data_IF_818304742722
#
_entry.id   IF_818304742722
#
_cell.length_a   1.000
_cell.length_b   1.000
_cell.length_c   1.000
_cell.angle_alpha   90.00
_cell.angle_beta   90.00
_cell.angle_gamma   90.00
#
_symmetry.space_group_name_H-M   'P 1'
#
loop_
_entity.id
_entity.type
_entity.pdbx_description
1 polymer ?
#
# COMPACT_ATOMS: atom_id res chain seq x y z
N UNK A 1 -14.07 33.81 -15.09
CA UNK A 1 -13.50 32.65 -15.64
C UNK A 1 -13.32 32.02 -13.55
N UNK A 2 -13.97 31.04 -13.32
CA UNK A 2 -13.91 30.69 -11.79
C UNK A 2 -13.04 30.20 -11.47
N UNK A 3 -11.57 31.01 -11.05
CA UNK A 3 -10.43 30.26 -10.49
C UNK A 3 -10.60 29.83 -9.23
N UNK A 4 -11.50 29.72 -8.65
CA UNK A 4 -11.98 29.06 -6.92
C UNK A 4 -12.06 27.82 -7.68
N UNK A 5 -12.42 26.99 -8.82
CA UNK A 5 -12.31 25.54 -9.29
C UNK A 5 -11.49 24.75 -9.65
N UNK A 6 -10.43 26.03 -10.65
CA UNK A 6 -9.32 25.27 -10.87
C UNK A 6 -7.85 25.16 -10.05
N UNK A 7 -8.14 25.99 -8.98
CA UNK A 7 -7.16 25.79 -7.58
C UNK A 7 -7.34 24.74 -6.82
N UNK A 8 -8.66 24.57 -6.59
CA UNK A 8 -9.27 23.00 -5.86
C UNK A 8 -8.69 22.33 -6.29
N UNK A 9 -8.88 21.78 -7.84
CA UNK A 9 -8.82 20.80 -8.75
C UNK A 9 -7.27 20.35 -9.20
N UNK A 10 -6.49 21.28 -9.29
CA UNK A 10 -4.90 21.54 -9.23
C UNK A 10 -4.55 20.59 -7.93
N UNK A 11 -4.92 21.24 -6.62
CA UNK A 11 -4.39 20.37 -5.36
C UNK A 11 -4.98 19.01 -5.54
N UNK A 12 -6.63 18.74 -5.46
CA UNK A 12 -6.71 17.54 -6.09
C UNK A 12 -5.84 16.73 -7.00
N UNK A 13 -6.13 17.02 -8.24
CA UNK A 13 -4.48 16.05 -9.02
C UNK A 13 -3.45 16.30 -8.35
N UNK A 14 -2.59 16.85 -7.91
CA UNK A 14 -1.03 17.00 -6.69
C UNK A 14 -1.35 16.08 -5.84
N UNK A 15 -2.56 15.87 -5.30
CA UNK A 15 -2.72 14.91 -3.97
C UNK A 15 -2.64 13.60 -5.00
N UNK A 16 -3.47 13.63 -5.98
CA UNK A 16 -3.41 12.19 -6.63
C UNK A 16 -2.50 11.55 -6.96
N UNK A 17 -1.95 12.47 -7.34
CA UNK A 17 -0.36 12.13 -8.44
C UNK A 17 0.78 11.74 -7.61
N UNK A 18 0.98 12.84 -6.62
CA UNK A 18 1.86 12.29 -5.36
C UNK A 18 1.68 10.75 -4.98
N UNK A 19 0.08 10.61 -4.80
CA UNK A 19 -0.33 9.52 -3.65
C UNK A 19 -0.22 7.97 -5.02
N UNK A 20 -0.32 8.40 -6.38
CA UNK A 20 0.11 7.78 -7.44
C UNK A 20 1.42 7.20 -7.62
N UNK A 21 2.82 8.18 -7.55
CA UNK A 21 3.76 8.11 -7.90
C UNK A 21 4.78 7.36 -7.43
N UNK A 22 4.45 6.92 -6.30
CA UNK A 22 5.69 6.51 -5.37
C UNK A 22 5.34 4.84 -4.75
N UNK A 23 4.34 3.78 -5.68
CA UNK A 23 4.35 2.79 -4.57
C UNK A 23 3.76 1.50 -5.53
N UNK A 24 4.04 1.18 -7.04
CA UNK A 24 3.09 0.04 -7.46
C UNK A 24 3.80 -1.03 -7.21
N UNK A 25 5.40 -1.27 -6.44
CA UNK A 25 6.71 -2.35 -6.45
C UNK A 25 6.86 -2.23 -5.07
N UNK A 26 7.22 -1.72 -4.41
CA UNK A 26 7.93 -1.02 -2.91
C UNK A 26 7.49 -2.41 -2.06
N UNK A 27 6.12 -2.89 -1.89
CA UNK A 27 5.31 -3.74 -1.05
C UNK A 27 6.12 -4.81 -1.12
N UNK A 28 6.04 -5.80 -2.37
CA UNK A 28 6.40 -6.83 -2.68
C UNK A 28 8.26 -6.69 -2.10
N UNK A 29 8.99 -5.81 -2.66
CA UNK A 29 10.44 -5.61 -1.98
C UNK A 29 10.33 -5.64 -0.25
N UNK A 30 9.37 -4.53 0.54
CA UNK A 30 9.58 -4.73 2.28
C UNK A 30 9.05 -6.15 2.49
N UNK A 31 8.49 -6.96 1.72
CA UNK A 31 7.81 -8.06 2.09
C UNK A 31 8.72 -9.14 1.64
N UNK A 32 9.66 -9.21 0.70
CA UNK A 32 10.41 -10.35 0.55
C UNK A 32 11.41 -10.14 1.46
N UNK A 33 11.98 -8.44 1.49
CA UNK A 33 13.51 -8.36 2.59
C UNK A 33 12.46 -8.95 4.44
N UNK A 34 11.72 -8.50 4.65
CA UNK A 34 10.69 -9.24 5.76
C UNK A 34 10.69 -10.92 5.69
N UNK A 35 10.22 -10.81 4.86
CA UNK A 35 10.11 -12.63 5.07
C UNK A 35 11.33 -13.77 4.97
N UNK A 36 12.35 -13.06 4.22
CA UNK A 36 13.76 -13.47 4.59
C UNK A 36 14.42 -13.18 5.85
N UNK A 37 14.27 -12.06 6.39
CA UNK A 37 15.08 -11.85 7.70
C UNK A 37 14.18 -12.82 8.88
N UNK A 38 12.88 -13.11 8.97
CA UNK A 38 12.23 -14.28 9.95
C UNK A 38 12.88 -15.04 9.69
N UNK A 39 12.57 -15.75 8.36
CA UNK A 39 13.45 -17.39 8.60
C UNK A 39 13.07 -18.48 9.08
N UNK A 40 12.18 -19.41 7.86
CA UNK A 40 11.40 -20.54 8.86
C UNK A 40 10.81 -20.62 7.14
N UNK A 41 8.90 -21.75 7.83
CA UNK A 41 8.65 -22.02 6.97
C UNK A 41 7.36 -20.91 5.78
N UNK A 42 7.01 -21.45 4.78
CA UNK A 42 6.35 -20.36 3.89
C UNK A 42 4.99 -20.10 4.48
N UNK A 43 4.78 -20.25 5.52
CA UNK A 43 3.56 -20.11 6.30
C UNK A 43 3.81 -18.65 6.86
N UNK A 44 5.25 -18.38 7.72
CA UNK A 44 5.51 -17.39 8.38
C UNK A 44 5.87 -16.50 7.85
N UNK A 45 6.61 -16.65 6.58
CA UNK A 45 6.51 -15.31 5.28
C UNK A 45 5.44 -14.55 4.85
N UNK A 46 4.60 -15.79 4.70
CA UNK A 46 3.00 -14.83 4.18
C UNK A 46 2.73 -13.69 5.10
N UNK A 47 3.01 -14.16 6.58
CA UNK A 47 1.90 -13.39 7.56
C UNK A 47 2.95 -12.10 8.04
N UNK A 48 4.06 -12.42 8.01
CA UNK A 48 5.04 -11.27 8.39
C UNK A 48 5.05 -10.22 6.57
N UNK A 49 5.02 -10.92 5.75
CA UNK A 49 4.69 -10.23 4.81
C UNK A 49 3.44 -9.40 4.54
N UNK A 50 2.33 -10.24 4.97
CA UNK A 50 0.97 -9.41 5.16
C UNK A 50 1.02 -8.24 6.03
N UNK A 51 1.70 -8.47 7.42
CA UNK A 51 1.49 -7.18 8.47
C UNK A 51 2.85 -5.87 7.81
N UNK A 52 3.30 -6.75 7.66
CA UNK A 52 4.76 -5.01 6.82
C UNK A 52 3.85 -4.84 5.56
N UNK A 53 3.23 -5.21 4.76
CA UNK A 53 1.95 -4.18 4.31
C UNK A 53 0.91 -3.89 4.65
N UNK A 54 0.52 -4.26 5.36
CA UNK A 54 -0.07 -3.68 6.47
C UNK A 54 0.52 -2.17 7.09
N UNK A 55 1.51 -2.65 7.18
CA UNK A 55 2.02 -1.16 7.85
C UNK A 55 2.65 -0.16 6.68
N UNK A 56 3.08 -0.84 5.75
CA UNK A 56 3.76 -0.25 4.83
C UNK A 56 2.29 0.54 3.64
N UNK A 57 1.21 0.38 4.39
CA UNK A 57 -0.18 0.93 4.11
C UNK A 57 -0.44 2.00 4.81
N UNK A 58 -0.05 2.57 6.28
CA UNK A 58 -0.62 3.89 6.75
C UNK A 58 -0.47 5.30 6.27
N UNK A 59 0.38 5.23 5.20
CA UNK A 59 1.00 6.30 4.49
C UNK A 59 -0.10 6.93 3.56
N UNK A 60 -0.70 5.78 2.91
CA UNK A 60 -2.12 5.86 2.22
C UNK A 60 -3.29 5.91 2.80
N UNK A 61 -3.41 5.27 4.05
CA UNK A 61 -4.69 5.60 4.76
C UNK A 61 -4.86 7.18 5.32
N UNK A 62 -3.64 7.38 5.39
CA UNK A 62 -3.22 9.03 6.28
C UNK A 62 -3.51 10.05 4.95
N UNK A 63 -3.02 9.66 4.19
CA UNK A 63 -3.72 10.47 2.77
C UNK A 63 -5.26 10.71 2.48
N UNK A 64 -5.96 9.24 2.67
CA UNK A 64 -7.64 9.19 2.68
C UNK A 64 -7.76 9.93 3.82
N UNK A 65 -7.45 10.04 4.77
CA UNK A 65 -8.13 10.22 6.01
C UNK A 65 -8.25 12.24 5.60
N UNK A 66 -6.92 12.74 5.12
CA UNK A 66 -6.46 13.77 4.74
C UNK A 66 -7.92 14.50 3.82
N UNK A 67 -7.82 13.54 3.14
CA UNK A 67 -8.80 13.73 1.73
C UNK A 67 -10.44 13.77 2.41
N UNK A 68 -10.97 13.03 3.41
CA UNK A 68 -11.86 12.77 3.79
C UNK A 68 -12.23 14.56 4.35
N UNK A 69 -11.45 15.07 5.16
CA UNK A 69 -11.39 16.08 6.05
C UNK A 69 -11.53 17.39 4.75
N UNK A 70 -11.45 16.82 4.17
CA UNK A 70 -11.99 18.60 2.83
C UNK A 70 -13.08 18.12 2.15
N UNK A 71 -13.80 17.07 2.87
CA UNK A 71 -15.31 17.03 2.21
C UNK A 71 -16.31 17.84 2.31
N UNK A 72 -16.21 18.26 4.05
CA UNK A 72 -17.19 19.56 4.68
C UNK A 72 -17.07 20.74 3.57
N UNK A 73 -15.46 21.14 2.86
CA UNK A 73 -15.44 22.28 2.37
C UNK A 73 -16.04 22.37 0.62
N UNK A 74 -16.50 21.35 0.38
CA UNK A 74 -16.86 20.88 -0.78
C UNK A 74 -18.28 21.33 -1.42
N UNK A 75 -18.30 22.14 -2.37
CA UNK A 75 -19.74 23.44 -2.88
C UNK A 75 -20.61 22.55 -2.96
N UNK A 76 -20.48 21.31 -3.89
CA UNK A 76 -21.79 20.51 -3.61
C UNK A 76 -21.93 19.17 -3.06
N UNK A 77 -22.74 18.74 -2.10
CA UNK A 77 -22.40 17.80 -0.76
C UNK A 77 -23.05 16.44 -1.65
N UNK A 78 -23.77 16.18 -2.66
CA UNK A 78 -24.25 14.75 -3.55
C UNK A 78 -22.52 14.48 -4.77
N UNK A 79 -22.09 15.71 -4.64
CA UNK A 79 -20.63 15.60 -5.56
C UNK A 79 -19.39 15.00 -4.78
N UNK A 80 -19.65 15.85 -3.47
CA UNK A 80 -18.64 15.28 -2.83
C UNK A 80 -18.36 13.88 -1.72
N UNK A 81 -19.87 13.47 -1.78
CA UNK A 81 -20.09 12.44 -0.85
C UNK A 81 -20.03 11.38 -2.27
N UNK A 82 -20.31 11.27 -3.32
CA UNK A 82 -19.83 10.55 -4.19
C UNK A 82 -18.68 10.54 -4.79
N UNK A 83 -17.36 11.66 -4.64
CA UNK A 83 -16.28 11.33 -5.22
C UNK A 83 -15.88 10.90 -3.74
N UNK A 84 -16.10 11.27 -2.41
CA UNK A 84 -15.16 10.60 -1.28
C UNK A 84 -15.74 8.93 -1.20
N UNK A 85 -16.59 8.94 -1.97
CA UNK A 85 -16.95 7.01 -1.95
C UNK A 85 -16.33 6.52 -2.97
N UNK A 86 -15.92 6.98 -4.62
CA UNK A 86 -15.05 6.83 -5.18
C UNK A 86 -13.64 6.41 -4.61
N UNK A 87 -13.01 7.74 -3.70
CA UNK A 87 -11.75 7.44 -3.39
C UNK A 87 -11.47 6.26 -2.21
N UNK A 88 -12.35 6.46 -1.48
CA UNK A 88 -12.46 5.26 -0.41
C UNK A 88 -11.97 3.92 -1.55
N UNK A 89 -13.00 3.56 -2.20
CA UNK A 89 -13.13 2.28 -3.08
C UNK A 89 -11.64 2.41 -3.60
N UNK A 90 -11.16 3.17 -4.16
CA UNK A 90 -9.85 3.29 -5.07
C UNK A 90 -8.42 3.00 -3.83
N UNK A 91 -8.88 3.39 -2.83
CA UNK A 91 -7.95 3.73 -1.88
C UNK A 91 -7.73 2.36 -0.88
N UNK A 92 -9.11 1.57 -0.64
CA UNK A 92 -9.31 0.20 -0.44
C UNK A 92 -8.76 -0.61 -0.83
N UNK A 93 -8.76 -0.67 -2.35
CA UNK A 93 -8.60 -1.52 -3.39
C UNK A 93 -7.11 -1.62 -3.21
N UNK A 94 -6.26 -0.37 -3.67
CA UNK A 94 -4.87 -0.04 -3.67
C UNK A 94 -4.71 -0.81 -2.14
N UNK A 95 -4.66 -0.82 -0.69
CA UNK A 95 -4.57 -1.25 0.52
C UNK A 95 -4.71 -3.26 0.16
N UNK A 96 -5.67 -3.35 -0.19
CA UNK A 96 -5.73 -5.13 -0.66
C UNK A 96 -4.58 -4.97 -1.62
N UNK A 97 -4.15 -4.52 -2.56
CA UNK A 97 -3.36 -5.17 -3.90
C UNK A 97 -1.63 -4.44 -3.01
N UNK A 98 -1.37 -3.70 -2.08
CA UNK A 98 -0.42 -3.62 -1.25
C UNK A 98 -0.04 -4.61 -0.30
N UNK A 99 -1.42 -5.05 0.58
CA UNK A 99 -1.32 -6.14 1.18
C UNK A 99 -0.38 -7.44 0.87
N UNK A 100 -1.58 -7.56 -0.28
CA UNK A 100 -1.38 -9.16 -1.08
C UNK A 100 -0.04 -9.09 -2.54
N UNK A 101 1.22 -8.14 -2.23
CA UNK A 101 1.99 -7.83 -2.91
C UNK A 101 2.86 -8.27 -2.06
N UNK A 102 3.12 -7.62 -0.57
CA UNK A 102 4.13 -7.87 0.36
C UNK A 102 4.04 -8.67 0.73
N UNK A 103 2.64 -9.86 0.85
CA UNK A 103 2.54 -10.93 1.57
C UNK A 103 3.19 -11.96 0.60
N UNK A 104 2.93 -11.85 -1.06
CA UNK A 104 3.91 -12.25 -2.09
C UNK A 104 5.17 -12.41 -2.02
N UNK A 105 5.59 -11.40 -1.50
CA UNK A 105 6.80 -10.81 -1.47
C UNK A 105 7.77 -11.62 -0.15
N UNK A 106 6.88 -11.47 1.15
CA UNK A 106 7.40 -12.03 2.27
C UNK A 106 7.38 -14.09 2.03
N UNK A 107 6.22 -14.61 1.34
CA UNK A 107 6.29 -16.14 0.93
C UNK A 107 7.70 -16.58 -0.14
N UNK A 108 7.82 -15.51 -1.06
CA UNK A 108 9.49 -15.88 -1.73
C UNK A 108 10.25 -15.14 -0.77
N UNK A 109 10.55 -14.32 0.18
CA UNK A 109 11.10 -13.94 0.82
C UNK A 109 11.67 -15.57 1.86
N UNK A 110 11.05 -15.52 2.69
CA UNK A 110 10.98 -17.11 3.35
C UNK A 110 11.44 -18.43 2.72
N UNK A 111 11.09 -18.76 1.80
CA UNK A 111 11.03 -19.97 0.84
C UNK A 111 13.27 -19.37 0.60
N UNK A 112 13.18 -18.23 -0.06
CA UNK A 112 14.69 -18.06 -0.44
C UNK A 112 15.72 -18.47 0.86
N UNK A 113 15.45 -18.15 2.16
CA UNK A 113 15.81 -18.32 3.08
C UNK A 113 16.56 -19.62 3.67
N UNK A 114 14.72 -20.71 3.27
CA UNK A 114 14.62 -22.12 4.02
C UNK A 114 15.77 -22.40 2.67
N UNK A 115 15.91 -22.27 1.50
CA UNK A 115 16.58 -23.04 0.48
C UNK A 115 18.08 -22.84 0.70
N UNK A 116 18.66 -21.50 1.10
CA UNK A 116 19.96 -21.18 1.84
C UNK A 116 20.38 -22.05 3.10
N UNK A 117 19.16 -22.62 3.24
CA UNK A 117 19.54 -22.83 5.23
C UNK A 117 20.33 -23.93 4.69
N UNK A 118 18.98 -25.18 3.94
CA UNK A 118 19.51 -26.23 3.43
C UNK A 118 20.31 -26.78 2.65
N UNK A 119 20.85 -25.84 2.29
CA UNK A 119 22.37 -25.96 1.45
C UNK A 119 23.16 -25.60 1.97
N UNK A 120 23.66 -24.96 2.94
CA UNK A 120 24.71 -24.48 3.99
C UNK A 120 24.56 -25.90 4.72
N UNK A 121 23.39 -26.44 5.36
CA UNK A 121 23.70 -27.89 5.84
C UNK A 121 23.73 -28.81 5.30
N UNK A 122 24.41 -28.92 4.22
CA UNK A 122 24.66 -30.23 3.12
C UNK A 122 26.56 -30.10 3.08
N UNK A 123 27.15 -28.99 3.45
CA UNK A 123 28.62 -29.15 3.43
C UNK A 123 28.88 -30.07 3.94
N UNK A 124 30.31 -30.96 3.92
CA UNK A 124 31.00 -32.24 4.33
C UNK A 124 31.88 -31.54 5.86
#
# INVERSE_FOLDING_TARGET
MNTDNTLLNAVIGAVATFALSFVPFSPVLGGAIAGYLEGGETGDGLRVGAISGAIASLPAAGALLLLLAFVPFAPDVGVALGGAFLVFLVIAMAIGYFVALSALGGVIGSYLNEENASSDGAAP
#
